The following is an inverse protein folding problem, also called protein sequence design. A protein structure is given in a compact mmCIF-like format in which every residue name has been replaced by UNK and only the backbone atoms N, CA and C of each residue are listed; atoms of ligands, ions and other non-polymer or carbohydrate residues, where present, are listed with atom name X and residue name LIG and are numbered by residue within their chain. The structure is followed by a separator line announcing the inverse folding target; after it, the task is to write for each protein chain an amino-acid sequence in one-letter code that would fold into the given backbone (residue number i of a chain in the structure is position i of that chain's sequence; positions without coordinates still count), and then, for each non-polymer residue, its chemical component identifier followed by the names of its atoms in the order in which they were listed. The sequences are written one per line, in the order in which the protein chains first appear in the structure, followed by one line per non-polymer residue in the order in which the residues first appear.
data_IF_268590241385
#
_entry.id   IF_268590241385
#
_cell.length_a   1.000
_cell.length_b   1.000
_cell.length_c   1.000
_cell.angle_alpha   90.00
_cell.angle_beta   90.00
_cell.angle_gamma   90.00
#
_symmetry.space_group_name_H-M   'P 1'
#
loop_
_entity.id
_entity.type
_entity.pdbx_description
1 polymer ?
#
# COMPACT_ATOMS: atom_id res chain seq x y z
N UNK A 1 -4.15 -22.32 10.22
CA UNK A 1 -4.65 -20.58 10.39
C UNK A 1 -5.54 -20.14 9.19
N UNK A 2 -5.90 -19.53 9.03
CA UNK A 2 -6.79 -18.51 8.54
C UNK A 2 -5.33 -17.40 8.23
N UNK A 3 -5.25 -17.31 7.24
CA UNK A 3 -4.03 -16.18 6.53
C UNK A 3 -5.30 -15.32 5.48
N UNK A 4 -6.30 -14.96 6.66
CA UNK A 4 -7.18 -13.80 6.10
C UNK A 4 -7.42 -12.70 7.44
N UNK A 5 -7.59 -11.42 7.22
CA UNK A 5 -7.87 -10.59 8.26
C UNK A 5 -9.47 -10.80 8.51
N UNK A 6 -10.37 -10.35 7.34
CA UNK A 6 -11.59 -10.77 7.33
C UNK A 6 -11.91 -11.65 6.62
N UNK A 7 -13.18 -11.93 6.35
CA UNK A 7 -14.00 -12.83 5.03
C UNK A 7 -13.37 -14.22 4.86
N UNK A 8 -13.11 -14.62 3.76
CA UNK A 8 -12.66 -15.83 3.07
C UNK A 8 -11.26 -15.48 1.94
N UNK A 9 -10.76 -14.24 1.77
CA UNK A 9 -9.46 -14.14 0.85
C UNK A 9 -8.76 -13.15 1.74
N UNK A 10 -7.04 -13.22 1.24
CA UNK A 10 -6.54 -11.81 1.31
C UNK A 10 -5.89 -12.21 0.20
N UNK A 11 -4.71 -11.08 -0.19
CA UNK A 11 -3.95 -11.17 -0.84
C UNK A 11 -2.59 -11.05 -0.21
N UNK A 12 -1.87 -12.26 -1.05
CA UNK A 12 -0.37 -12.83 -0.90
C UNK A 12 0.48 -12.37 -1.95
N UNK A 13 1.75 -11.99 -1.04
CA UNK A 13 2.89 -11.75 -2.03
C UNK A 13 4.12 -12.80 -1.40
N UNK A 14 4.57 -13.70 -2.11
CA UNK A 14 5.77 -14.17 -2.42
C UNK A 14 7.07 -13.50 -2.68
N UNK A 15 7.91 -13.22 -1.78
CA UNK A 15 9.28 -12.65 -2.29
C UNK A 15 10.69 -13.73 -2.19
N UNK A 16 11.09 -13.80 -3.18
CA UNK A 16 11.78 -15.18 -3.65
C UNK A 16 13.35 -14.07 -3.74
N UNK A 17 14.15 -12.82 -3.83
CA UNK A 17 15.15 -12.64 -3.82
C UNK A 17 14.42 -10.86 -4.14
N UNK A 18 15.24 -11.02 -6.20
CA UNK A 18 15.33 -9.80 -6.46
C UNK A 18 13.71 -9.35 -6.83
N UNK A 19 13.22 -8.13 -6.27
CA UNK A 19 12.06 -7.69 -6.89
C UNK A 19 12.55 -6.09 -6.89
N UNK A 20 12.29 -5.35 -7.91
CA UNK A 20 12.28 -4.17 -8.16
C UNK A 20 11.78 -3.33 -7.02
N UNK A 21 12.76 -2.39 -7.03
CA UNK A 21 12.44 -0.95 -5.74
C UNK A 21 11.73 -0.01 -6.64
N UNK A 22 11.44 0.59 -5.92
CA UNK A 22 10.24 1.62 -6.30
C UNK A 22 9.55 1.16 -7.76
N UNK A 23 9.11 0.44 -7.89
CA UNK A 23 8.57 -0.27 -8.57
C UNK A 23 7.00 -0.38 -8.72
N UNK A 24 6.16 -0.47 -8.97
CA UNK A 24 4.42 -0.73 -8.73
C UNK A 24 4.77 -2.52 -9.17
N UNK A 25 4.63 -2.92 -8.05
CA UNK A 25 4.51 -4.58 -8.41
C UNK A 25 3.35 -4.89 -8.62
N UNK A 26 2.30 -4.59 -8.01
CA UNK A 26 0.47 -4.73 -7.80
C UNK A 26 0.01 -3.11 -7.94
N UNK A 27 -0.76 -2.86 -8.68
CA UNK A 27 -1.56 -1.66 -9.16
C UNK A 27 -2.87 -1.89 -9.23
N UNK A 28 -3.68 -0.96 -8.79
CA UNK A 28 -5.11 -0.70 -8.81
C UNK A 28 -5.26 0.58 -9.45
N UNK A 29 -5.67 1.37 -10.55
CA UNK A 29 -6.33 2.62 -10.64
C UNK A 29 -7.58 2.27 -10.42
N UNK A 30 -7.85 3.79 -10.01
CA UNK A 30 -9.45 4.04 -9.04
C UNK A 30 -9.83 5.20 -9.48
N UNK A 31 -10.81 5.76 -9.91
CA UNK A 31 -11.92 6.93 -10.38
C UNK A 31 -12.16 7.53 -8.71
N UNK A 32 -11.77 8.75 -8.82
CA UNK A 32 -11.55 9.95 -7.91
C UNK A 32 -12.51 10.69 -8.30
N UNK A 33 -13.08 11.83 -7.30
CA UNK A 33 -13.34 13.14 -7.47
C UNK A 33 -11.89 13.86 -7.52
N UNK A 34 -12.00 15.36 -8.14
CA UNK A 34 -11.39 16.14 -7.94
C UNK A 34 -11.07 16.74 -6.68
N UNK A 35 -10.07 17.74 -6.40
CA UNK A 35 -10.23 18.18 -4.75
C UNK A 35 -11.06 17.75 -3.48
N UNK A 36 -10.86 16.56 -3.32
CA UNK A 36 -11.77 15.44 -2.48
C UNK A 36 -10.79 14.48 -1.29
N UNK A 37 -11.13 15.07 -0.23
CA UNK A 37 -10.39 14.28 0.65
C UNK A 37 -10.57 12.90 0.95
N UNK A 38 -9.47 11.41 0.40
CA UNK A 38 -10.13 10.20 0.56
C UNK A 38 -8.95 10.03 2.22
N UNK A 39 -9.39 8.58 2.57
CA UNK A 39 -8.69 7.76 3.24
C UNK A 39 -8.22 6.82 2.55
N UNK A 40 -7.56 6.12 2.60
CA UNK A 40 -7.40 4.55 2.42
C UNK A 40 -6.46 3.78 3.37
N UNK A 41 -7.22 2.66 3.66
CA UNK A 41 -7.27 1.53 4.93
C UNK A 41 -7.30 0.53 4.40
N UNK A 42 -5.99 -0.59 5.33
CA UNK A 42 -5.98 -1.99 4.55
C UNK A 42 -5.35 -2.74 6.12
N UNK A 43 -5.36 -4.10 5.83
CA UNK A 43 -4.97 -5.03 7.37
C UNK A 43 -3.54 -5.56 6.44
N UNK A 44 -2.17 -5.02 7.13
CA UNK A 44 -1.41 -6.03 6.56
C UNK A 44 -0.45 -6.92 7.71
N UNK A 45 -0.07 -8.09 6.90
CA UNK A 45 0.64 -8.89 7.90
C UNK A 45 1.96 -9.63 7.14
N UNK A 46 2.90 -9.96 7.66
CA UNK A 46 4.42 -10.33 7.11
C UNK A 46 4.85 -11.31 8.09
N UNK A 47 5.42 -12.44 7.45
CA UNK A 47 6.18 -13.11 8.01
C UNK A 47 7.33 -13.85 7.17
N UNK A 48 8.22 -13.84 8.14
CA UNK A 48 9.92 -14.31 7.82
C UNK A 48 9.92 -13.34 6.32
N UNK A 49 9.81 -12.04 6.85
CA UNK A 49 9.90 -10.86 5.76
C UNK A 49 11.79 -10.29 5.81
N UNK A 50 12.40 -10.54 5.48
CA UNK A 50 13.88 -10.39 5.24
C UNK A 50 14.06 -9.52 4.38
N UNK A 51 14.82 -8.06 4.49
CA UNK A 51 15.02 -6.80 3.27
C UNK A 51 15.62 -5.98 4.04
N UNK A 52 16.24 -4.91 2.89
CA UNK A 52 16.89 -3.53 3.62
C UNK A 52 15.51 -2.87 3.08
N UNK A 53 14.62 -2.85 1.99
CA UNK A 53 14.00 -2.21 1.91
C UNK A 53 12.24 -3.05 1.79
N UNK A 54 11.58 -2.62 2.59
CA UNK A 54 10.31 -3.07 2.96
C UNK A 54 9.38 -2.78 2.03
N UNK A 55 8.32 -3.31 2.08
CA UNK A 55 7.25 -3.06 1.22
C UNK A 55 6.53 -1.96 1.65
N UNK A 56 5.50 -1.31 0.83
CA UNK A 56 4.49 -0.11 1.29
C UNK A 56 3.77 -0.25 0.29
N UNK A 57 2.22 0.80 0.41
CA UNK A 57 1.11 1.20 -0.07
C UNK A 57 1.47 2.25 -0.56
N UNK A 58 1.48 2.77 -1.86
CA UNK A 58 1.25 4.11 -1.84
C UNK A 58 0.17 4.47 -2.96
N UNK A 59 -0.10 5.84 -3.04
CA UNK A 59 -1.14 6.48 -3.57
C UNK A 59 -0.81 7.52 -4.94
N UNK A 60 -0.90 7.17 -5.90
CA UNK A 60 -0.15 8.66 -6.88
C UNK A 60 -1.24 9.08 -7.26
N UNK A 61 -1.39 10.07 -7.70
CA UNK A 61 -2.49 11.25 -8.92
C UNK A 61 -1.74 9.95 -10.56
N UNK A 62 -2.96 9.60 -10.91
CA UNK A 62 -2.95 8.47 -12.19
C UNK A 62 -2.89 9.83 -13.68
N UNK A 63 -2.77 11.03 -13.34
CA UNK A 63 -2.29 11.76 -14.47
C UNK A 63 -0.59 12.26 -14.49
N UNK A 64 -0.11 12.61 -13.24
CA UNK A 64 0.96 13.36 -13.03
C UNK A 64 1.83 12.88 -12.35
N UNK A 65 1.45 11.26 -12.10
CA UNK A 65 2.37 10.54 -11.29
C UNK A 65 2.84 10.62 -9.77
N UNK A 66 2.06 11.74 -9.36
CA UNK A 66 2.47 12.72 -7.60
C UNK A 66 2.69 12.30 -6.95
N UNK A 67 3.33 11.60 -6.10
CA UNK A 67 3.09 11.12 -4.54
C UNK A 67 1.47 11.70 -3.80
N UNK A 68 0.56 10.98 -3.95
CA UNK A 68 -0.42 11.81 -3.06
C UNK A 68 -0.29 11.34 -1.51
N UNK A 69 -0.26 10.55 -1.12
CA UNK A 69 0.34 9.50 0.23
C UNK A 69 1.02 8.33 0.22
N UNK A 70 1.96 7.95 1.27
CA UNK A 70 2.13 6.23 1.45
C UNK A 70 1.50 6.09 2.65
N UNK A 71 1.79 4.75 3.11
CA UNK A 71 1.49 3.63 4.30
C UNK A 71 3.01 4.20 4.89
N UNK A 72 3.00 3.90 6.54
CA UNK A 72 4.60 3.28 6.98
C UNK A 72 4.96 1.65 6.05
N UNK A 73 6.14 1.74 6.30
CA UNK A 73 6.74 0.30 6.20
C UNK A 73 6.11 -0.71 6.39
N UNK A 74 5.96 -1.40 5.58
CA UNK A 74 4.71 -3.33 6.12
C UNK A 74 6.17 -3.65 6.85
N UNK A 75 5.14 -4.14 7.52
CA UNK A 75 6.16 -4.97 8.75
C UNK A 75 6.76 -6.17 8.54
N UNK A 76 7.96 -6.29 8.95
CA UNK A 76 8.89 -7.23 8.30
C UNK A 76 8.73 -8.98 9.39
N UNK A 77 7.98 -8.68 10.66
CA UNK A 77 7.36 -9.86 10.92
C UNK A 77 6.32 -9.93 12.01
N UNK A 78 5.22 -10.31 12.14
CA UNK A 78 3.83 -9.61 12.65
C UNK A 78 2.81 -11.12 13.08
N UNK A 79 2.41 -11.04 14.89
CA UNK A 79 2.32 -12.32 15.18
C UNK A 79 0.41 -12.04 14.37
N UNK A 80 0.30 -11.10 14.85
CA UNK A 80 -1.55 -10.14 14.67
C UNK A 80 -1.13 -9.70 13.32
N UNK A 81 -2.81 -9.00 12.47
CA UNK A 81 -3.07 -8.63 10.86
C UNK A 81 -2.52 -7.29 12.32
N UNK A 82 -2.10 -6.02 11.08
CA UNK A 82 -2.07 -4.57 11.85
C UNK A 82 -2.42 -3.63 10.73
N UNK A 83 -3.63 -2.86 11.28
CA UNK A 83 -4.41 -1.91 10.68
C UNK A 83 -3.61 -1.37 10.03
N UNK A 84 -3.76 0.13 8.96
CA UNK A 84 -3.12 0.77 8.31
C UNK A 84 -4.41 1.85 7.51
N UNK A 85 -3.91 3.20 8.02
CA UNK A 85 -4.94 4.25 7.18
C UNK A 85 -4.04 5.64 7.10
N UNK A 86 -4.39 5.92 5.87
CA UNK A 86 -3.85 7.46 5.10
C UNK A 86 -4.52 7.97 4.64
N UNK A 87 -4.69 9.15 5.25
CA UNK A 87 -5.57 10.36 4.35
C UNK A 87 -4.68 10.67 3.12
N UNK A 88 -5.35 11.34 1.94
CA UNK A 88 -5.12 12.50 0.82
C UNK A 88 -5.89 13.24 0.52
N UNK A 89 -5.08 13.93 -0.10
CA UNK A 89 -6.41 14.95 -0.77
C UNK A 89 -6.25 15.08 -2.52
N UNK A 90 -7.38 14.66 -3.16
CA UNK A 90 -6.94 14.82 -4.58
C UNK A 90 -6.46 16.31 -5.37
N UNK A 91 -6.19 16.20 -6.66
CA UNK A 91 -5.74 17.41 -7.14
C UNK A 91 -6.80 18.17 -7.55
N UNK A 92 -7.14 19.55 -7.91
CA UNK A 92 -7.96 19.86 -9.09
C UNK A 92 -8.52 19.07 -10.21
N UNK A 93 -7.09 18.63 -10.81
CA UNK A 93 -7.17 17.80 -12.02
C UNK A 93 -7.01 16.62 -12.12
N UNK A 94 -7.45 16.22 -10.86
CA UNK A 94 -7.30 14.31 -10.35
C UNK A 94 -8.33 13.96 -11.38
N UNK A 95 -8.65 12.90 -11.57
CA UNK A 95 -10.04 11.95 -12.19
C UNK A 95 -9.60 10.74 -11.41
N UNK A 96 -8.23 10.06 -11.62
CA UNK A 96 -7.68 9.07 -10.97
C UNK A 96 -7.10 8.82 -10.07
N UNK A 97 -6.63 7.71 -9.54
CA UNK A 97 -5.43 7.57 -8.47
C UNK A 97 -5.13 6.09 -9.16
N UNK A 98 -3.73 6.33 -8.71
CA UNK A 98 -3.34 4.37 -8.90
C UNK A 98 -2.60 4.22 -7.12
N UNK A 99 -3.21 3.31 -6.87
CA UNK A 99 -2.63 2.70 -5.44
C UNK A 99 -1.87 1.14 -5.81
N UNK A 100 -0.80 1.50 -5.59
CA UNK A 100 0.57 0.67 -5.81
C UNK A 100 1.01 -0.50 -4.82
N UNK A 101 1.27 -1.33 -4.56
CA UNK A 101 2.17 -2.30 -3.78
C UNK A 101 3.68 -2.01 -4.09
N UNK A 102 4.76 -1.35 -3.68
CA UNK A 102 5.69 -0.99 -3.97
C UNK A 102 6.83 -1.59 -3.10
N UNK A 103 8.33 -1.52 -3.38
CA UNK A 103 9.19 -1.31 -1.95
C UNK A 103 10.12 -0.04 -1.95
N UNK A 104 10.62 0.11 -0.82
CA UNK A 104 11.11 1.23 -0.40
C UNK A 104 12.61 0.88 -1.25
N UNK A 105 13.29 1.82 -1.32
CA UNK A 105 14.51 2.23 -1.86
C UNK A 105 15.68 1.71 -0.65
N UNK A 106 16.87 0.95 -0.99
CA UNK A 106 17.70 0.21 -0.28
C UNK A 106 18.72 1.57 -0.24
N UNK A 107 19.47 2.16 0.78
CA UNK A 107 20.91 3.40 0.35
C UNK A 107 22.11 2.49 0.07
N UNK A 108 22.17 1.20 0.01
CA UNK A 108 23.31 0.31 -0.47
C UNK A 108 23.17 -0.92 -1.13
N UNK A 109 23.88 -1.14 -2.39
CA UNK A 109 23.72 -2.65 -2.73
C UNK A 109 22.72 -3.22 -2.91
N UNK A 110 23.02 -4.03 -3.07
CA UNK A 110 22.18 -5.51 -3.41
C UNK A 110 21.01 -5.46 -2.16
N UNK A 111 19.79 -5.04 -2.57
CA UNK A 111 18.47 -5.25 -2.07
C UNK A 111 17.78 -6.59 -2.06
N UNK A 112 17.97 -7.88 -1.71
CA UNK A 112 16.87 -8.64 -2.04
C UNK A 112 15.94 -8.54 -0.76
N UNK A 113 14.30 -9.32 -0.90
CA UNK A 113 13.32 -9.55 -0.39
C UNK A 113 12.98 -11.14 -0.26
N UNK A 114 12.86 -11.41 0.79
CA UNK A 114 11.93 -12.82 1.39
C UNK A 114 11.31 -12.73 2.15
N UNK A 115 10.59 -13.97 1.78
CA UNK A 115 9.46 -14.05 2.84
C UNK A 115 8.06 -13.99 2.16
N UNK A 116 7.11 -13.76 3.24
CA UNK A 116 5.45 -13.26 2.72
C UNK A 116 4.94 -12.54 3.55
N UNK A 117 4.13 -11.18 2.49
CA UNK A 117 3.34 -10.45 3.16
C UNK A 117 1.99 -10.69 2.50
N UNK A 118 1.21 -10.38 3.27
CA UNK A 118 -0.24 -10.42 2.76
C UNK A 118 -1.47 -8.90 3.25
N UNK A 119 -1.99 -8.73 2.34
CA UNK A 119 -2.97 -7.50 2.61
C UNK A 119 -4.05 -7.95 2.44
N UNK A 120 -5.27 -7.03 3.05
CA UNK A 120 -6.81 -7.33 3.74
C UNK A 120 -7.35 -6.63 3.38
N UNK A 121 -8.96 -6.18 3.36
CA UNK A 121 -9.77 -5.49 3.77
C UNK A 121 -9.54 -4.02 3.25
N UNK A 122 -8.64 -3.79 2.04
CA UNK A 122 -8.03 -2.47 1.45
C UNK A 122 -9.47 -1.64 1.01
N UNK A 123 -9.64 -0.57 1.47
CA UNK A 123 -10.84 0.11 1.17
C UNK A 123 -10.63 1.65 1.48
N UNK A 124 -11.04 2.53 0.09
CA UNK A 124 -10.75 3.71 -0.19
C UNK A 124 -12.18 4.51 0.29
N UNK A 125 -12.39 5.37 1.04
CA UNK A 125 -13.58 6.08 1.55
C UNK A 125 -13.13 7.53 1.15
N UNK A 126 -14.60 8.21 0.50
CA UNK A 126 -14.24 9.41 0.65
C UNK A 126 -14.39 9.92 1.97
N UNK A 127 -13.58 11.17 2.48
CA UNK A 127 -14.29 11.93 3.52
C UNK A 127 -15.17 13.55 3.27
N UNK A 128 -16.04 13.31 3.81
CA UNK A 128 -17.32 14.39 4.43
C UNK A 128 -15.94 15.00 4.57
N UNK A 129 -16.15 16.78 4.00
CA UNK A 129 -15.74 18.11 4.86
C UNK A 129 -16.55 17.57 6.17
N UNK A 130 -15.55 17.86 7.45
CA UNK A 130 -16.68 18.05 8.58
C UNK A 130 -17.28 19.00 8.61
N UNK A 131 -18.67 19.52 8.88
CA UNK A 131 -19.55 20.47 9.30
C UNK A 131 -19.04 20.67 10.17
N UNK A 132 -19.21 22.54 10.42
CA UNK A 132 -18.65 22.54 11.42
C UNK A 132 -19.89 22.29 12.32
#
# INVERSE_FOLDING_TARGET
TRDTHTGNRSLRIDWTGEAPQAFPLITQTVLVEPATRYRLSFAARARDVVTGGPPLVIVVDATSNQELTKSKPLPQDTTPWQDYSSDFTTSRSASAIIISVQRQTCTSGQCPIFGHTWLDDISLQKLSANSP
#
